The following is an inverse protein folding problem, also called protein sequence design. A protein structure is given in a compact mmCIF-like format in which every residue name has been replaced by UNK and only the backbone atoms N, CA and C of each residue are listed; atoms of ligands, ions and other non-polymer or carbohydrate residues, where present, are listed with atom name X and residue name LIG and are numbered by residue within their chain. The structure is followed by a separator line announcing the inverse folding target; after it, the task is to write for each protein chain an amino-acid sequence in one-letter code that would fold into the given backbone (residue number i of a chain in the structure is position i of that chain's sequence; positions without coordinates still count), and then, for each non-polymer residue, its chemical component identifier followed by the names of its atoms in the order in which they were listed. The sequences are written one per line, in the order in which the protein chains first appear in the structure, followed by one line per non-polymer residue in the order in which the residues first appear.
data_IF_191427691996
#
_entry.id   IF_191427691996
#
_cell.length_a   1.000
_cell.length_b   1.000
_cell.length_c   1.000
_cell.angle_alpha   90.00
_cell.angle_beta   90.00
_cell.angle_gamma   90.00
#
_symmetry.space_group_name_H-M   'P 1'
#
loop_
_entity.id
_entity.type
_entity.pdbx_description
1 polymer ?
#
# COMPACT_ATOMS: atom_id res chain seq x y z
N UNK A 1 82.17 -17.92 28.57
CA UNK A 1 81.23 -17.56 29.08
C UNK A 1 80.65 -16.33 28.66
N UNK A 2 79.42 -16.26 28.21
CA UNK A 2 78.35 -17.08 29.08
C UNK A 2 77.11 -16.97 27.50
N UNK A 3 76.65 -18.32 27.44
CA UNK A 3 75.97 -18.35 25.90
C UNK A 3 74.52 -18.22 26.52
N UNK A 4 73.34 -17.53 26.75
CA UNK A 4 72.44 -16.90 26.49
C UNK A 4 71.56 -18.57 26.00
N UNK A 5 71.31 -19.25 25.93
CA UNK A 5 69.73 -20.34 25.72
C UNK A 5 68.62 -20.22 26.39
N UNK A 6 67.67 -19.72 25.27
CA UNK A 6 66.77 -19.21 25.77
C UNK A 6 65.61 -20.76 26.91
N UNK A 7 65.08 -19.73 27.84
CA UNK A 7 63.60 -20.33 28.10
C UNK A 7 63.04 -19.67 26.81
N UNK A 8 62.97 -20.57 25.91
CA UNK A 8 61.59 -21.30 25.05
C UNK A 8 60.60 -21.74 25.90
N UNK A 9 59.69 -21.12 26.73
CA UNK A 9 58.61 -21.09 26.53
C UNK A 9 58.02 -22.49 26.43
N UNK A 10 58.00 -23.48 27.24
CA UNK A 10 57.27 -24.83 27.18
C UNK A 10 55.77 -24.62 27.36
N UNK A 11 55.53 -23.40 26.49
CA UNK A 11 53.97 -23.33 26.47
C UNK A 11 53.62 -24.75 25.27
N UNK A 12 53.76 -25.90 26.04
CA UNK A 12 52.99 -26.76 24.92
C UNK A 12 51.85 -26.77 25.11
N UNK A 13 50.48 -26.17 24.43
CA UNK A 13 49.30 -25.88 24.67
C UNK A 13 48.64 -27.63 24.59
N UNK A 14 48.46 -27.74 26.31
CA UNK A 14 47.49 -29.03 26.55
C UNK A 14 46.36 -28.50 25.85
N UNK A 15 46.11 -29.04 24.56
CA UNK A 15 44.98 -28.98 23.70
C UNK A 15 43.65 -29.84 24.45
N UNK A 16 43.31 -29.81 25.30
CA UNK A 16 42.52 -30.77 26.14
C UNK A 16 41.66 -31.03 25.20
N UNK A 17 41.00 -32.38 25.46
CA UNK A 17 39.44 -33.36 25.27
C UNK A 17 38.75 -32.05 25.00
N UNK A 18 37.68 -32.50 23.88
CA UNK A 18 36.77 -31.31 24.34
C UNK A 18 35.46 -32.21 23.55
N UNK A 19 34.33 -32.53 24.23
CA UNK A 19 33.21 -33.06 23.93
C UNK A 19 31.75 -32.05 23.66
N UNK A 20 31.37 -32.10 22.41
CA UNK A 20 30.48 -31.39 21.98
C UNK A 20 29.14 -32.43 21.53
N UNK A 21 28.09 -31.80 21.57
CA UNK A 21 27.01 -32.29 21.50
C UNK A 21 26.30 -31.41 19.74
N UNK A 22 25.46 -32.13 19.07
CA UNK A 22 25.01 -31.89 17.79
C UNK A 22 23.44 -32.35 18.34
N UNK A 23 22.54 -31.51 18.12
CA UNK A 23 22.22 -29.93 18.23
C UNK A 23 22.88 -29.41 19.35
N UNK A 24 23.53 -28.59 19.15
CA UNK A 24 23.76 -27.53 19.95
C UNK A 24 22.92 -26.80 21.05
N UNK A 25 22.24 -27.82 21.41
CA UNK A 25 21.15 -27.74 22.44
C UNK A 25 21.24 -28.14 23.95
N UNK A 26 20.57 -27.62 25.31
CA UNK A 26 21.09 -28.53 26.34
C UNK A 26 19.87 -29.09 26.99
N UNK A 27 18.76 -28.69 25.90
CA UNK A 27 17.25 -29.65 26.80
C UNK A 27 16.62 -30.41 25.61
N UNK A 28 16.28 -31.45 25.92
CA UNK A 28 15.80 -32.54 24.30
C UNK A 28 15.16 -33.43 25.14
N UNK A 29 13.87 -33.80 24.18
CA UNK A 29 12.63 -34.80 24.57
C UNK A 29 12.77 -35.88 24.60
N UNK A 30 12.16 -36.65 25.49
CA UNK A 30 11.71 -38.79 24.60
C UNK A 30 11.74 -38.43 23.20
N UNK A 31 12.26 -39.23 22.80
CA UNK A 31 12.63 -39.96 21.38
C UNK A 31 13.28 -38.96 20.08
N UNK A 32 13.72 -37.96 21.06
CA UNK A 32 15.11 -37.10 20.62
C UNK A 32 16.76 -37.60 19.86
N UNK A 33 17.60 -37.04 19.38
CA UNK A 33 18.79 -38.23 19.25
C UNK A 33 19.83 -36.85 19.78
N UNK A 34 20.48 -37.34 20.13
CA UNK A 34 21.77 -36.41 20.87
C UNK A 34 22.92 -36.84 19.82
N UNK A 35 23.87 -36.62 19.14
CA UNK A 35 25.04 -36.90 18.80
C UNK A 35 26.15 -36.19 19.61
N UNK A 36 26.96 -36.88 20.64
CA UNK A 36 27.96 -36.86 21.20
C UNK A 36 29.31 -36.85 20.32
N UNK A 37 29.85 -35.64 20.23
CA UNK A 37 30.97 -35.80 19.70
C UNK A 37 32.46 -35.55 20.19
N UNK A 38 33.14 -36.13 20.18
CA UNK A 38 34.63 -36.39 20.98
C UNK A 38 35.72 -35.64 20.43
N UNK A 39 36.37 -34.67 20.80
CA UNK A 39 37.60 -34.03 19.73
C UNK A 39 39.14 -34.38 20.86
N UNK A 40 39.61 -35.21 20.66
CA UNK A 40 41.51 -35.60 21.28
C UNK A 40 41.93 -34.52 21.36
N UNK A 41 41.29 -33.46 19.95
CA UNK A 41 42.76 -32.15 20.10
C UNK A 41 43.92 -32.47 19.97
N UNK A 42 44.20 -33.92 19.40
CA UNK A 42 45.77 -34.69 19.23
C UNK A 42 45.62 -35.82 18.32
N UNK A 43 46.58 -35.81 17.42
CA UNK A 43 46.75 -37.30 16.62
C UNK A 43 45.35 -36.80 15.87
N UNK A 44 45.15 -38.21 15.05
CA UNK A 44 44.35 -38.62 14.24
C UNK A 44 43.01 -39.58 14.84
N UNK A 45 41.90 -38.88 14.52
CA UNK A 45 40.99 -39.73 15.43
C UNK A 45 40.81 -41.28 15.36
N UNK A 46 41.27 -41.39 14.27
CA UNK A 46 41.56 -42.82 14.38
C UNK A 46 42.67 -43.43 15.08
N UNK A 47 43.72 -42.43 15.83
CA UNK A 47 44.42 -42.87 17.05
C UNK A 47 43.71 -43.80 18.24
N UNK A 48 42.56 -43.55 18.36
CA UNK A 48 42.19 -43.43 20.03
C UNK A 48 40.61 -44.66 19.74
N UNK A 49 40.41 -44.82 20.86
CA UNK A 49 39.47 -45.27 21.46
C UNK A 49 38.69 -44.63 22.32
N UNK A 50 37.41 -44.20 21.69
CA UNK A 50 35.99 -43.61 22.92
C UNK A 50 35.52 -43.99 23.56
N UNK A 51 35.11 -43.40 24.46
CA UNK A 51 34.42 -43.87 25.70
C UNK A 51 33.52 -42.47 26.32
N UNK A 52 32.05 -42.89 26.89
CA UNK A 52 31.34 -41.80 26.83
C UNK A 52 31.13 -42.47 28.14
N UNK A 53 30.83 -41.45 29.54
CA UNK A 53 30.56 -41.64 31.02
C UNK A 53 29.20 -40.57 30.77
N UNK A 54 27.86 -41.04 31.79
CA UNK A 54 27.19 -39.92 31.95
C UNK A 54 26.82 -40.62 33.57
N UNK A 55 27.48 -39.06 34.39
CA UNK A 55 27.61 -38.91 36.09
C UNK A 55 28.59 -40.10 36.65
N UNK A 56 29.70 -40.34 35.80
CA UNK A 56 30.50 -41.13 36.41
C UNK A 56 30.38 -43.14 35.52
N UNK A 57 29.33 -42.82 35.47
CA UNK A 57 28.94 -44.75 34.25
C UNK A 57 29.00 -44.51 33.18
N UNK A 58 29.29 -45.77 33.08
CA UNK A 58 29.67 -45.53 31.58
C UNK A 58 27.92 -46.11 30.98
N UNK A 59 28.17 -45.02 29.72
CA UNK A 59 27.05 -45.20 28.90
C UNK A 59 27.55 -45.73 27.36
N UNK A 60 28.37 -45.21 26.89
CA UNK A 60 28.94 -46.05 25.68
C UNK A 60 30.43 -46.47 25.87
N UNK A 61 30.87 -47.51 26.03
CA UNK A 61 31.82 -48.66 26.08
C UNK A 61 33.08 -48.22 24.74
N UNK A 62 34.20 -48.25 25.03
CA UNK A 62 35.24 -48.19 23.92
C UNK A 62 34.89 -48.46 22.58
N UNK A 63 34.80 -47.14 21.09
CA UNK A 63 34.36 -47.61 20.11
C UNK A 63 35.21 -46.67 19.43
N UNK A 64 36.01 -47.09 17.97
CA UNK A 64 36.33 -46.23 17.04
C UNK A 64 36.50 -44.99 16.72
N UNK A 65 34.69 -44.86 16.63
CA UNK A 65 34.28 -44.23 16.23
C UNK A 65 33.90 -42.85 17.68
N UNK A 66 34.30 -41.53 17.12
CA UNK A 66 34.19 -40.20 17.79
C UNK A 66 33.12 -40.21 18.09
N UNK A 67 32.06 -39.95 17.15
CA UNK A 67 30.71 -39.39 17.49
C UNK A 67 29.78 -40.79 17.52
N UNK A 68 28.90 -40.31 18.94
CA UNK A 68 28.34 -41.11 19.47
C UNK A 68 26.99 -41.19 18.94
N UNK A 69 25.74 -41.75 18.58
CA UNK A 69 24.44 -41.53 18.71
C UNK A 69 23.73 -42.38 19.50
N UNK A 70 22.95 -41.22 20.56
CA UNK A 70 22.30 -41.58 21.36
C UNK A 70 20.55 -41.30 21.03
N UNK A 71 19.98 -42.36 20.83
CA UNK A 71 18.24 -42.14 21.12
C UNK A 71 17.77 -41.81 22.36
N UNK A 72 17.25 -40.96 22.92
CA UNK A 72 16.33 -40.48 24.22
C UNK A 72 15.20 -41.49 24.49
N UNK A 73 14.88 -42.26 25.16
CA UNK A 73 14.33 -43.29 25.76
C UNK A 73 13.32 -42.91 27.03
N UNK A 74 13.93 -42.25 27.67
CA UNK A 74 13.40 -41.98 29.01
C UNK A 74 14.12 -40.61 29.82
N UNK A 75 13.22 -39.62 30.59
CA UNK A 75 13.84 -38.75 31.43
C UNK A 75 15.65 -38.95 32.20
N UNK A 76 15.39 -40.40 32.10
CA UNK A 76 16.81 -40.50 33.19
C UNK A 76 18.29 -40.29 32.54
N UNK A 77 18.24 -40.03 30.92
CA UNK A 77 19.19 -39.61 30.36
C UNK A 77 19.59 -38.27 30.71
N UNK A 78 18.83 -37.40 31.65
CA UNK A 78 19.66 -36.04 32.04
C UNK A 78 20.79 -36.45 33.09
N UNK A 79 21.57 -35.43 32.81
CA UNK A 79 22.89 -35.51 33.86
C UNK A 79 24.09 -34.89 32.81
N UNK A 80 25.26 -35.51 33.72
CA UNK A 80 26.48 -34.81 32.61
C UNK A 80 27.07 -35.79 32.07
N UNK A 81 28.21 -35.51 31.22
CA UNK A 81 28.54 -35.94 29.96
C UNK A 81 29.60 -35.82 30.04
N UNK A 82 30.76 -36.71 29.60
CA UNK A 82 31.95 -36.61 29.43
C UNK A 82 32.66 -37.73 28.55
N UNK A 83 33.85 -37.27 27.71
CA UNK A 83 34.12 -38.29 27.05
C UNK A 83 35.94 -38.89 27.31
N UNK A 84 35.87 -40.15 27.22
CA UNK A 84 37.17 -40.43 27.82
C UNK A 84 37.92 -40.99 26.15
N UNK A 85 38.84 -40.71 25.66
CA UNK A 85 39.77 -40.99 24.71
C UNK A 85 40.69 -41.75 25.70
N UNK A 86 41.16 -42.71 24.69
CA UNK A 86 42.23 -44.38 24.76
C UNK A 86 43.08 -44.45 23.56
N UNK A 87 44.72 -43.85 23.93
CA UNK A 87 45.14 -44.04 22.83
C UNK A 87 45.64 -45.39 22.71
N UNK A 88 45.62 -45.69 21.24
CA UNK A 88 45.99 -47.11 20.69
C UNK A 88 47.24 -47.60 20.83
N UNK A 89 48.02 -47.00 20.53
CA UNK A 89 49.97 -46.98 20.51
C UNK A 89 49.97 -46.78 22.09
N UNK A 90 49.55 -46.01 22.96
CA UNK A 90 50.48 -46.15 24.65
C UNK A 90 49.16 -47.04 25.81
N UNK A 91 48.18 -46.30 25.40
CA UNK A 91 46.95 -46.32 26.25
C UNK A 91 47.10 -45.35 27.12
N UNK A 92 47.38 -44.25 26.89
CA UNK A 92 47.10 -42.71 27.75
C UNK A 92 45.67 -42.24 27.40
N UNK A 93 45.69 -42.09 28.49
CA UNK A 93 44.21 -41.40 28.62
C UNK A 93 43.63 -39.63 28.54
N UNK A 94 42.79 -39.29 27.69
CA UNK A 94 42.36 -37.81 27.98
C UNK A 94 40.89 -37.94 28.12
N UNK A 95 40.89 -37.32 28.81
CA UNK A 95 39.31 -36.69 29.36
C UNK A 95 38.64 -35.15 29.02
N UNK A 96 37.53 -35.33 28.63
CA UNK A 96 37.11 -34.10 28.19
C UNK A 96 36.32 -33.34 28.93
N UNK A 97 36.02 -32.04 28.59
CA UNK A 97 35.23 -31.09 29.50
C UNK A 97 34.14 -32.06 29.35
N UNK A 98 32.94 -31.37 30.48
CA UNK A 98 31.50 -32.06 31.27
C UNK A 98 30.50 -30.90 30.22
N UNK A 99 29.70 -31.95 29.63
CA UNK A 99 28.26 -31.82 29.25
C UNK A 99 27.31 -31.76 29.89
N UNK A 100 26.38 -30.97 30.34
CA UNK A 100 24.57 -31.36 30.54
C UNK A 100 23.85 -31.24 29.91
N UNK A 101 22.93 -32.35 30.32
CA UNK A 101 21.91 -32.41 29.06
C UNK A 101 20.56 -32.10 30.03
N UNK A 102 19.74 -31.84 30.30
CA UNK A 102 18.34 -31.78 30.63
C UNK A 102 17.37 -32.77 29.35
N UNK A 103 16.52 -34.03 30.25
CA UNK A 103 15.63 -34.28 29.30
C UNK A 103 14.38 -34.13 29.74
N UNK A 104 13.46 -33.87 29.32
CA UNK A 104 11.75 -33.44 29.53
C UNK A 104 11.04 -34.80 28.71
N UNK A 105 9.96 -35.03 29.47
CA UNK A 105 8.66 -35.26 28.53
C UNK A 105 8.56 -34.89 27.48
N UNK A 106 7.84 -35.86 26.42
CA UNK A 106 7.24 -35.23 24.94
C UNK A 106 6.08 -33.49 25.18
N UNK A 107 6.76 -32.56 24.73
CA UNK A 107 5.63 -31.65 25.18
C UNK A 107 4.14 -31.70 24.03
N UNK A 108 3.54 -30.49 24.68
CA UNK A 108 2.10 -30.23 23.95
C UNK A 108 2.32 -29.12 23.09
N UNK A 109 2.06 -28.86 21.91
CA UNK A 109 2.11 -27.46 21.54
C UNK A 109 0.45 -26.86 22.42
N UNK A 110 0.53 -24.95 22.13
CA UNK A 110 -0.39 -24.58 23.11
C UNK A 110 -1.03 -23.65 21.54
N UNK A 111 -2.17 -23.24 21.65
CA UNK A 111 -2.54 -22.94 20.52
C UNK A 111 -3.50 -21.24 21.30
N UNK A 112 -2.83 -20.42 20.27
CA UNK A 112 -4.00 -18.82 20.84
C UNK A 112 -4.31 -18.57 19.84
N UNK A 113 -5.53 -17.75 19.93
CA UNK A 113 -6.44 -16.86 18.90
C UNK A 113 -6.53 -15.33 18.94
N UNK A 114 -6.08 -14.27 18.33
CA UNK A 114 -6.12 -12.99 18.74
C UNK A 114 -7.67 -12.65 19.11
N UNK A 115 -8.79 -13.63 18.15
CA UNK A 115 -10.12 -13.47 18.24
C UNK A 115 -10.71 -14.82 17.96
N UNK A 116 -11.78 -15.27 18.90
CA UNK A 116 -12.42 -16.52 17.48
C UNK A 116 -13.61 -16.36 16.86
N UNK A 117 -13.83 -14.68 16.24
CA UNK A 117 -14.73 -14.58 15.48
C UNK A 117 -13.85 -13.49 14.60
N UNK A 118 -13.96 -14.25 13.24
CA UNK A 118 -13.75 -13.42 11.77
C UNK A 118 -14.52 -12.54 11.07
N UNK A 119 -13.78 -11.46 11.66
CA UNK A 119 -15.03 -9.89 10.86
C UNK A 119 -15.06 -10.37 9.89
N UNK A 120 -16.58 -9.49 9.12
CA UNK A 120 -17.06 -9.96 7.82
C UNK A 120 -15.87 -9.71 6.76
N UNK A 121 -15.27 -10.52 5.93
CA UNK A 121 -14.02 -9.96 5.14
C UNK A 121 -12.87 -9.77 5.78
N UNK A 122 -12.25 -10.29 6.84
CA UNK A 122 -11.31 -10.33 7.55
C UNK A 122 -10.54 -11.29 7.91
N UNK A 123 -9.64 -11.48 8.58
CA UNK A 123 -8.80 -12.70 9.11
C UNK A 123 -8.96 -12.50 10.63
N UNK A 124 -8.33 -13.68 11.42
CA UNK A 124 -7.83 -13.82 12.68
C UNK A 124 -6.52 -14.02 12.87
N UNK A 125 -5.64 -13.66 13.42
CA UNK A 125 -4.38 -14.30 14.00
C UNK A 125 -4.58 -15.60 14.64
N UNK A 126 -3.47 -16.90 14.37
CA UNK A 126 -3.86 -17.91 15.14
C UNK A 126 -2.34 -17.85 15.17
N UNK A 127 -1.66 -18.54 16.86
CA UNK A 127 -0.31 -18.21 17.17
C UNK A 127 -0.11 -19.90 17.63
N UNK A 128 0.58 -20.34 17.36
CA UNK A 128 1.24 -21.66 18.03
C UNK A 128 2.56 -21.66 18.56
N UNK A 129 2.57 -22.52 20.14
CA UNK A 129 3.54 -21.94 21.03
C UNK A 129 3.98 -24.02 21.40
N UNK A 130 5.26 -23.62 21.85
CA UNK A 130 5.93 -24.69 22.50
C UNK A 130 6.51 -24.90 23.44
N UNK A 131 6.90 -25.09 24.47
CA UNK A 131 8.12 -24.94 25.85
C UNK A 131 9.52 -25.15 24.76
N UNK A 132 10.65 -24.17 24.88
CA UNK A 132 11.70 -24.31 24.37
C UNK A 132 11.49 -23.98 22.33
N UNK A 133 10.76 -23.05 22.58
CA UNK A 133 10.80 -23.18 20.59
C UNK A 133 11.31 -22.28 20.07
N UNK A 134 13.12 -22.42 20.41
CA UNK A 134 14.33 -22.51 19.73
C UNK A 134 14.48 -23.39 18.31
N UNK A 135 14.07 -22.89 17.17
CA UNK A 135 14.28 -23.50 15.93
C UNK A 135 12.73 -24.65 15.81
N UNK A 136 12.05 -24.36 16.15
CA UNK A 136 11.00 -25.26 16.11
C UNK A 136 10.22 -24.36 14.73
N UNK A 137 9.65 -25.38 13.78
CA UNK A 137 8.54 -25.48 12.54
C UNK A 137 6.94 -25.61 12.99
N UNK A 138 6.72 -25.41 12.55
CA UNK A 138 5.13 -25.66 12.98
C UNK A 138 3.85 -26.16 11.83
N UNK A 139 3.43 -27.16 12.43
CA UNK A 139 2.20 -27.47 11.45
C UNK A 139 1.06 -27.35 11.52
N UNK A 140 -0.15 -26.83 10.80
CA UNK A 140 -1.03 -26.31 11.40
C UNK A 140 -2.19 -27.27 10.52
N UNK A 141 -3.74 -27.67 11.25
CA UNK A 141 -4.47 -28.67 11.28
C UNK A 141 -5.91 -27.94 10.66
N UNK A 142 -6.80 -28.02 10.19
CA UNK A 142 -7.92 -27.25 10.02
C UNK A 142 -8.94 -28.37 9.87
N UNK A 143 -10.27 -28.60 10.50
CA UNK A 143 -11.30 -29.36 10.12
C UNK A 143 -12.66 -28.49 10.47
N UNK A 144 -13.55 -29.01 9.90
CA UNK A 144 -14.98 -28.34 10.20
C UNK A 144 -15.80 -29.41 11.02
N UNK A 145 -16.81 -29.10 11.55
CA UNK A 145 -17.70 -30.42 12.12
C UNK A 145 -18.55 -31.41 10.72
N UNK A 146 -18.17 -31.23 9.90
CA UNK A 146 -18.43 -32.03 8.89
C UNK A 146 -17.25 -32.76 7.58
N UNK A 147 -16.17 -31.87 7.97
CA UNK A 147 -14.96 -32.16 7.02
C UNK A 147 -14.22 -33.03 7.87
N UNK A 148 -13.15 -33.96 7.21
CA UNK A 148 -11.97 -34.51 7.99
C UNK A 148 -11.31 -33.22 8.16
N UNK A 149 -9.89 -33.46 8.80
CA UNK A 149 -8.80 -32.79 9.48
C UNK A 149 -8.43 -33.12 8.05
N UNK A 150 -7.63 -31.43 7.55
CA UNK A 150 -6.44 -30.96 6.18
C UNK A 150 -5.52 -30.71 7.05
N UNK A 151 -4.23 -31.10 6.87
CA UNK A 151 -3.32 -29.92 6.84
C UNK A 151 -3.21 -28.40 6.33
N UNK A 152 -2.70 -27.57 6.78
CA UNK A 152 -2.74 -26.34 6.37
C UNK A 152 -1.10 -26.22 5.53
N UNK A 153 -1.19 -26.42 4.34
CA UNK A 153 0.22 -26.66 3.85
C UNK A 153 1.06 -25.26 3.56
N UNK A 154 2.07 -25.32 3.73
CA UNK A 154 2.97 -23.70 3.01
C UNK A 154 3.17 -22.87 4.42
N UNK A 155 2.53 -23.47 5.58
CA UNK A 155 2.23 -22.53 6.53
C UNK A 155 3.45 -23.17 7.83
N UNK A 156 4.59 -22.77 7.83
CA UNK A 156 5.48 -23.20 8.90
C UNK A 156 5.68 -22.21 9.94
N UNK A 157 5.29 -21.04 10.17
CA UNK A 157 5.23 -19.82 10.71
C UNK A 157 4.58 -20.50 12.27
N UNK A 158 5.06 -19.84 13.01
CA UNK A 158 4.56 -19.64 14.40
C UNK A 158 3.25 -19.16 14.99
N UNK A 159 2.77 -18.12 13.82
CA UNK A 159 1.50 -17.28 13.05
C UNK A 159 1.03 -17.01 12.11
N UNK A 160 0.08 -17.56 12.18
CA UNK A 160 -0.58 -17.74 11.20
C UNK A 160 -2.21 -17.00 10.70
N UNK A 161 -2.20 -16.47 9.67
CA UNK A 161 -3.69 -15.44 9.55
C UNK A 161 -4.83 -16.68 8.71
N UNK A 162 -5.83 -16.89 9.54
CA UNK A 162 -7.44 -17.25 8.77
C UNK A 162 -8.39 -16.51 8.02
N UNK A 163 -8.87 -16.59 7.29
CA UNK A 163 -10.12 -15.70 6.73
C UNK A 163 -10.94 -17.18 6.84
N UNK A 164 -11.51 -18.23 6.84
CA UNK A 164 -12.11 -19.70 7.30
C UNK A 164 -12.64 -19.81 8.69
N UNK A 165 -13.92 -20.29 8.74
CA UNK A 165 -14.34 -20.85 9.88
C UNK A 165 -13.47 -21.71 10.41
N UNK A 166 -13.64 -22.54 11.59
CA UNK A 166 -13.10 -24.16 11.98
C UNK A 166 -12.53 -24.58 12.99
N UNK A 167 -12.42 -25.56 12.96
CA UNK A 167 -11.86 -26.00 14.36
C UNK A 167 -10.33 -25.99 13.74
N UNK A 168 -9.53 -25.67 14.78
CA UNK A 168 -8.01 -25.66 14.02
C UNK A 168 -7.47 -26.23 15.72
N UNK A 169 -6.10 -27.07 15.39
CA UNK A 169 -4.89 -27.43 15.69
C UNK A 169 -3.76 -26.65 15.12
N UNK A 170 -2.30 -26.82 16.27
CA UNK A 170 -0.93 -27.17 15.28
C UNK A 170 -0.43 -28.15 16.19
N UNK A 171 0.88 -28.22 16.01
CA UNK A 171 1.68 -29.39 16.61
C UNK A 171 3.41 -28.30 16.11
N UNK A 172 4.19 -28.21 16.64
CA UNK A 172 5.91 -28.40 16.65
C UNK A 172 6.50 -29.50 16.24
N UNK A 173 7.84 -28.92 14.92
CA UNK A 173 8.44 -29.82 14.49
C UNK A 173 9.88 -29.14 14.71
N UNK A 174 10.66 -30.22 15.04
CA UNK A 174 12.36 -29.90 15.12
C UNK A 174 12.97 -30.81 14.97
N UNK A 175 14.26 -30.32 14.26
CA UNK A 175 15.63 -31.89 14.30
C UNK A 175 15.52 -32.00 13.12
N UNK A 176 16.66 -33.62 12.88
CA UNK A 176 16.52 -34.69 11.95
C UNK A 176 17.42 -35.55 12.72
N UNK A 177 16.67 -37.00 12.64
CA UNK A 177 15.40 -36.79 12.21
C UNK A 177 14.19 -35.81 13.04
N UNK A 178 13.31 -35.69 12.52
CA UNK A 178 11.80 -35.00 12.77
C UNK A 178 11.01 -35.08 13.70
N UNK A 179 11.30 -34.51 15.07
CA UNK A 179 10.62 -34.83 16.10
C UNK A 179 9.28 -33.84 16.09
N UNK A 180 8.18 -34.81 16.60
CA UNK A 180 6.87 -34.28 16.76
C UNK A 180 5.91 -34.12 18.08
N UNK A 181 5.81 -32.40 18.19
CA UNK A 181 5.07 -32.47 19.93
C UNK A 181 4.12 -33.20 19.70
N UNK A 182 3.10 -33.02 20.65
CA UNK A 182 2.00 -33.47 20.79
C UNK A 182 1.08 -32.36 20.58
N UNK A 183 -0.35 -33.08 19.86
CA UNK A 183 -1.08 -31.13 18.96
C UNK A 183 -1.40 -30.66 20.30
N UNK A 184 -1.60 -29.19 19.58
CA UNK A 184 -2.37 -28.24 20.87
C UNK A 184 -4.04 -28.90 20.88
N UNK A 185 -4.48 -28.29 22.18
CA UNK A 185 -5.92 -28.42 22.18
C UNK A 185 -6.44 -27.80 21.14
N UNK A 186 -7.82 -27.91 20.99
CA UNK A 186 -8.39 -27.28 19.49
C UNK A 186 -9.27 -25.82 19.28
N UNK A 187 -8.89 -24.87 19.25
CA UNK A 187 -9.48 -23.75 19.03
C UNK A 187 -10.91 -23.82 18.19
N UNK A 188 -11.72 -23.29 18.19
CA UNK A 188 -12.67 -23.28 17.28
C UNK A 188 -12.75 -21.66 16.92
N UNK A 189 -13.18 -21.35 15.39
CA UNK A 189 -13.16 -20.05 15.26
C UNK A 189 -14.50 -20.06 14.00
N UNK A 190 -15.15 -18.88 14.55
CA UNK A 190 -16.32 -18.53 13.57
C UNK A 190 -16.50 -17.70 12.56
N UNK A 191 -16.80 -17.51 11.88
CA UNK A 191 -17.40 -16.53 10.79
C UNK A 191 -18.71 -15.91 10.94
N UNK A 192 -18.38 -14.45 10.70
CA UNK A 192 -19.84 -13.33 10.75
C UNK A 192 -20.43 -13.82 9.33
N UNK A 193 -22.01 -14.28 9.25
CA UNK A 193 -22.37 -14.66 8.17
C UNK A 193 -23.39 -13.46 7.69
N UNK A 194 -23.37 -12.18 8.60
CA UNK A 194 -24.48 -11.28 8.33
C UNK A 194 -23.53 -10.18 7.25
N UNK A 195 -23.93 -10.38 6.60
CA UNK A 195 -23.80 -9.40 5.51
C UNK A 195 -24.20 -7.79 5.78
N UNK A 196 -23.06 -7.02 6.15
CA UNK A 196 -23.38 -5.50 6.76
C UNK A 196 -23.43 -4.88 5.36
N UNK A 197 -25.02 -3.94 5.83
CA UNK A 197 -25.51 -2.91 5.00
C UNK A 197 -24.76 -1.47 4.67
N UNK A 198 -24.26 -1.27 3.94
CA UNK A 198 -23.75 0.15 3.74
C UNK A 198 -25.15 1.46 4.43
N UNK A 199 -24.53 2.49 4.29
CA UNK A 199 -25.72 3.60 4.70
C UNK A 199 -25.23 4.78 3.70
N UNK A 200 -26.06 5.34 3.05
CA UNK A 200 -25.96 6.95 2.25
C UNK A 200 -25.76 7.62 3.03
N UNK A 201 -25.57 9.09 3.04
CA UNK A 201 -26.08 10.34 3.70
C UNK A 201 -25.24 11.62 2.95
N UNK A 202 -26.04 12.33 2.64
CA UNK A 202 -26.32 13.21 1.66
C UNK A 202 -26.60 14.57 2.59
N UNK A 203 -25.60 16.06 1.94
CA UNK A 203 -25.73 16.96 3.23
C UNK A 203 -26.78 17.68 2.46
N UNK A 204 -27.30 17.84 1.08
CA UNK A 204 -28.20 18.53 0.33
C UNK A 204 -29.06 17.92 -0.62
N UNK A 205 -30.29 18.20 -1.07
CA UNK A 205 -30.80 17.16 -2.30
C UNK A 205 -30.53 17.85 -3.51
N UNK A 206 -30.05 19.28 -3.43
CA UNK A 206 -30.15 20.14 -4.94
C UNK A 206 -28.95 20.37 -4.53
N UNK A 207 -27.95 20.55 -6.08
CA UNK A 207 -27.10 20.90 -6.44
C UNK A 207 -27.16 22.47 -6.20
N UNK A 208 -26.64 23.54 -5.99
CA UNK A 208 -26.50 25.26 -5.67
C UNK A 208 -25.85 25.02 -7.21
N UNK A 209 -26.50 26.29 -7.91
CA UNK A 209 -25.71 27.05 -9.34
C UNK A 209 -24.37 26.92 -9.09
N UNK A 210 -23.49 26.39 -10.00
CA UNK A 210 -22.48 26.44 -10.11
C UNK A 210 -21.40 25.78 -8.75
N UNK A 211 -22.35 24.92 -7.78
CA UNK A 211 -21.84 24.36 -6.47
C UNK A 211 -21.82 22.47 -6.78
N UNK A 212 -21.51 21.85 -5.54
CA UNK A 212 -21.63 20.42 -5.43
C UNK A 212 -22.62 19.91 -4.34
N UNK A 213 -22.75 18.56 -4.42
CA UNK A 213 -23.66 18.23 -3.17
C UNK A 213 -22.19 17.29 -2.52
N UNK A 214 -22.14 17.05 -1.25
CA UNK A 214 -21.22 15.91 -0.38
C UNK A 214 -21.95 14.67 0.02
N UNK A 215 -21.81 13.53 -0.77
CA UNK A 215 -22.52 12.32 -0.11
C UNK A 215 -21.22 12.04 1.03
N UNK A 216 -21.50 10.82 1.50
CA UNK A 216 -20.89 10.48 2.72
C UNK A 216 -21.43 8.75 2.78
N UNK A 217 -20.39 7.71 2.85
CA UNK A 217 -21.09 6.45 3.03
C UNK A 217 -20.51 5.69 4.54
N UNK A 218 -20.86 5.06 4.83
CA UNK A 218 -20.60 4.55 6.17
C UNK A 218 -21.22 3.10 6.61
N UNK A 219 -20.48 2.46 7.41
CA UNK A 219 -21.23 0.64 7.28
C UNK A 219 -21.06 0.65 9.43
N UNK A 220 -22.15 0.47 9.26
CA UNK A 220 -22.72 -0.02 10.96
C UNK A 220 -22.22 -1.32 11.12
N UNK A 221 -20.92 -2.03 11.31
CA UNK A 221 -20.84 -2.82 11.75
C UNK A 221 -20.04 -2.77 13.21
N UNK A 222 -19.76 -3.90 14.14
CA UNK A 222 -19.27 -3.81 14.97
C UNK A 222 -17.53 -3.47 15.01
N UNK A 223 -16.94 -3.78 13.75
CA UNK A 223 -15.73 -3.83 13.17
C UNK A 223 -15.04 -2.27 12.07
N UNK A 224 -15.27 -0.89 12.99
CA UNK A 224 -15.10 0.35 12.62
C UNK A 224 -14.10 0.46 11.25
N UNK A 225 -12.83 -0.15 11.02
CA UNK A 225 -11.61 -0.08 10.74
C UNK A 225 -11.76 -0.92 9.18
N UNK A 226 -11.31 -0.14 8.41
CA UNK A 226 -10.93 -1.04 6.52
C UNK A 226 -11.72 -1.21 5.70
N UNK A 227 -12.72 -0.71 5.89
CA UNK A 227 -13.65 -0.42 4.59
C UNK A 227 -13.35 0.75 3.39
N UNK A 228 -13.14 -0.04 2.29
CA UNK A 228 -13.32 0.95 1.06
C UNK A 228 -14.75 0.91 0.27
N UNK A 229 -14.83 2.20 0.15
CA UNK A 229 -16.06 2.41 -0.23
C UNK A 229 -15.78 2.81 -2.28
N UNK A 230 -17.40 2.17 -2.32
CA UNK A 230 -17.66 2.04 -3.49
C UNK A 230 -18.36 2.87 -4.28
N UNK A 231 -18.86 3.45 -5.17
CA UNK A 231 -19.86 4.88 -5.97
C UNK A 231 -20.41 4.21 -6.74
N UNK A 232 -21.59 4.33 -6.83
CA UNK A 232 -22.47 4.12 -8.31
C UNK A 232 -23.96 5.34 -8.23
N UNK A 233 -23.92 5.63 -9.37
CA UNK A 233 -24.69 6.66 -10.09
C UNK A 233 -25.96 5.19 -10.76
N UNK A 234 -27.17 5.51 -10.89
CA UNK A 234 -28.30 4.90 -11.41
C UNK A 234 -28.11 3.30 -10.69
N UNK A 235 -29.37 2.63 -10.63
CA UNK A 235 -29.44 1.59 -9.84
C UNK A 235 -29.09 0.36 -10.26
N UNK A 236 -28.66 0.43 -11.74
CA UNK A 236 -28.13 -0.89 -12.83
C UNK A 236 -26.97 -0.58 -13.01
N UNK A 237 -26.24 0.19 -12.36
CA UNK A 237 -24.84 1.19 -12.89
C UNK A 237 -23.91 -0.44 -12.18
N UNK A 238 -22.83 -1.09 -13.11
CA UNK A 238 -22.15 -1.99 -12.59
C UNK A 238 -20.66 -1.48 -12.02
N UNK A 239 -20.59 -0.27 -12.90
CA UNK A 239 -19.65 0.78 -12.70
C UNK A 239 -19.12 1.98 -11.69
N UNK A 240 -18.19 1.68 -11.09
CA UNK A 240 -17.95 2.18 -10.15
C UNK A 240 -17.70 4.16 -10.42
N UNK A 241 -18.18 4.90 -10.01
CA UNK A 241 -17.46 6.55 -10.04
C UNK A 241 -16.44 6.57 -9.83
N UNK A 242 -15.55 6.88 -11.09
CA UNK A 242 -14.01 7.28 -11.10
C UNK A 242 -14.12 9.03 -10.86
N UNK A 243 -13.04 9.30 -10.56
CA UNK A 243 -12.45 10.92 -10.48
C UNK A 243 -12.64 11.73 -11.37
N UNK A 244 -13.09 10.69 -12.68
CA UNK A 244 -13.74 12.15 -13.55
C UNK A 244 -14.97 12.43 -13.41
N UNK A 245 -16.07 11.40 -12.51
CA UNK A 245 -17.53 11.38 -12.23
C UNK A 245 -17.82 12.59 -10.82
N UNK A 246 -16.97 12.14 -9.69
CA UNK A 246 -16.88 13.06 -8.44
C UNK A 246 -15.80 13.42 -8.08
N UNK A 247 -16.06 14.26 -6.99
CA UNK A 247 -14.41 14.74 -6.44
C UNK A 247 -14.33 14.00 -4.81
N UNK A 248 -13.12 12.66 -4.74
CA UNK A 248 -13.38 12.21 -3.36
C UNK A 248 -12.22 12.89 -3.06
N UNK A 249 -13.17 13.38 -1.67
CA UNK A 249 -12.58 13.88 -0.27
C UNK A 249 -11.56 12.83 0.77
N UNK A 250 -12.40 11.46 0.45
CA UNK A 250 -12.07 10.87 1.94
C UNK A 250 -12.29 9.44 1.67
N UNK A 251 -11.85 8.45 1.87
CA UNK A 251 -12.55 7.38 2.24
C UNK A 251 -13.71 7.53 2.69
N UNK A 252 -14.85 7.37 2.08
CA UNK A 252 -16.08 6.85 2.39
C UNK A 252 -17.03 8.81 2.14
N UNK A 253 -16.58 9.69 1.49
CA UNK A 253 -16.55 10.89 1.05
C UNK A 253 -16.78 11.24 -0.28
N UNK A 254 -17.79 12.18 -0.61
CA UNK A 254 -17.38 12.17 -2.04
C UNK A 254 -18.20 13.66 -2.28
N UNK A 255 -17.58 14.39 -3.69
CA UNK A 255 -18.82 15.76 -4.28
C UNK A 255 -19.36 15.57 -5.47
N UNK A 256 -20.60 15.25 -5.88
CA UNK A 256 -21.20 14.90 -7.03
C UNK A 256 -21.67 16.36 -7.16
N UNK A 257 -21.22 17.04 -8.75
CA UNK A 257 -21.92 17.77 -9.63
C UNK A 257 -23.04 17.40 -10.08
N UNK A 258 -23.34 16.29 -10.52
CA UNK A 258 -24.57 15.79 -11.20
C UNK A 258 -25.53 15.20 -10.79
N UNK A 259 -26.83 15.59 -11.26
CA UNK A 259 -28.10 15.11 -11.25
C UNK A 259 -27.82 13.58 -10.90
N UNK A 260 -29.02 12.81 -10.50
CA UNK A 260 -29.32 11.40 -10.15
C UNK A 260 -29.27 10.81 -9.04
N UNK A 261 -29.04 9.11 -9.17
CA UNK A 261 -29.84 8.45 -8.22
C UNK A 261 -28.03 7.63 -7.52
N UNK A 262 -28.21 8.06 -6.26
CA UNK A 262 -26.86 7.45 -6.26
C UNK A 262 -26.70 6.35 -4.92
N UNK A 263 -25.77 5.76 -5.05
CA UNK A 263 -25.67 4.40 -3.79
C UNK A 263 -23.63 4.37 -4.02
N UNK A 264 -24.23 3.65 -2.61
CA UNK A 264 -22.55 2.96 -2.33
C UNK A 264 -22.53 1.78 -1.53
N UNK A 265 -21.36 1.16 -1.27
CA UNK A 265 -21.13 -0.35 -0.66
C UNK A 265 -19.60 -0.19 -0.60
N UNK A 266 -19.40 -0.86 0.43
CA UNK A 266 -18.38 -1.17 1.68
C UNK A 266 -17.77 -2.53 0.66
N UNK A 267 -16.11 -2.35 0.21
CA UNK A 267 -15.74 -3.67 0.48
C UNK A 267 -14.06 -4.10 1.18
N UNK A 268 -13.42 -5.04 1.82
CA UNK A 268 -13.22 -5.20 2.80
C UNK A 268 -12.32 -6.92 2.15
N UNK A 269 -10.82 -6.52 2.58
CA UNK A 269 -10.51 -7.97 2.48
C UNK A 269 -9.29 -8.71 0.92
N UNK A 270 -9.10 -9.64 0.94
CA UNK A 270 -8.68 -9.55 -0.83
C UNK A 270 -8.73 -11.52 -0.53
N UNK A 271 -9.87 -11.87 -1.56
CA UNK A 271 -10.37 -10.92 -2.75
C UNK A 271 -11.32 -9.87 -1.63
N UNK A 272 -12.25 -9.10 -2.59
CA UNK A 272 -12.66 -8.26 -2.00
C UNK A 272 -14.30 -8.37 -1.71
N UNK A 273 -14.55 -8.84 -0.35
CA UNK A 273 -15.61 -8.59 0.04
C UNK A 273 -16.89 -7.32 0.30
N UNK A 274 -17.60 -7.24 -0.83
CA UNK A 274 -18.77 -6.41 -0.51
C UNK A 274 -19.78 -6.50 0.46
N UNK A 275 -20.08 -5.06 0.83
CA UNK A 275 -21.61 -4.64 1.97
C UNK A 275 -22.94 -5.26 1.03
N UNK A 276 -23.85 -5.55 1.43
CA UNK A 276 -25.21 -4.80 0.70
C UNK A 276 -24.73 -3.38 0.20
N UNK A 277 -25.56 -3.12 -1.03
CA UNK A 277 -25.45 -2.00 -1.15
C UNK A 277 -26.44 -0.94 -0.33
N UNK A 278 -26.54 0.57 -0.48
CA UNK A 278 -27.20 1.13 0.51
C UNK A 278 -28.10 1.32 -0.32
N UNK A 279 -28.93 1.96 0.59
CA UNK A 279 -30.31 2.83 -0.03
C UNK A 279 -29.91 3.93 -0.75
N UNK A 280 -30.28 4.76 -1.64
CA UNK A 280 -30.20 5.55 -2.87
C UNK A 280 -30.31 6.61 -2.46
N UNK A 281 -30.10 7.45 -2.88
CA UNK A 281 -29.94 8.97 -2.99
C UNK A 281 -29.98 10.05 -4.22
N UNK A 282 -31.10 10.18 -4.30
CA UNK A 282 -31.37 11.43 -5.43
C UNK A 282 -31.02 13.00 -5.46
N UNK A 283 -30.37 13.42 -5.89
CA UNK A 283 -29.96 14.47 -6.21
C UNK A 283 -30.26 15.22 -7.81
N UNK A 284 -31.00 16.63 -6.79
CA UNK A 284 -31.92 17.20 -7.97
C UNK A 284 -30.61 18.55 -8.73
N UNK A 285 -30.97 18.90 -9.50
CA UNK A 285 -30.72 20.93 -9.54
C UNK A 285 -31.69 21.70 -9.01
N UNK A 286 -30.52 22.46 -7.83
CA UNK A 286 -31.91 23.98 -7.90
C UNK A 286 -32.26 24.64 -9.19
N UNK A 287 -33.65 24.61 -9.59
CA UNK A 287 -33.95 25.32 -10.89
C UNK A 287 -33.72 26.55 -10.46
N UNK A 288 -32.73 27.09 -11.80
CA UNK A 288 -32.96 28.91 -11.58
C UNK A 288 -34.18 29.37 -11.62
N UNK A 289 -34.26 30.47 -10.80
CA UNK A 289 -35.68 31.15 -10.62
C UNK A 289 -35.98 31.54 -12.22
N UNK A 290 -36.24 30.97 -12.99
CA UNK A 290 -36.71 31.47 -14.64
C UNK A 290 -36.78 33.30 -14.51
N UNK A 291 -35.80 33.55 -15.17
CA UNK A 291 -35.67 35.27 -15.03
C UNK A 291 -37.06 35.74 -15.86
N UNK A 292 -37.93 36.43 -15.25
CA UNK A 292 -39.18 36.51 -15.77
C UNK A 292 -39.45 37.45 -16.90
N UNK A 293 -39.28 37.04 -17.87
CA UNK A 293 -39.44 37.84 -19.21
C UNK A 293 -40.79 38.56 -19.75
N UNK A 294 -41.31 38.77 -18.49
CA UNK A 294 -42.38 39.81 -18.51
C UNK A 294 -42.41 41.03 -19.14
N UNK A 295 -40.91 41.61 -19.04
CA UNK A 295 -40.68 43.25 -19.25
C UNK A 295 -40.62 43.13 -20.84
N UNK A 296 -40.56 42.03 -21.75
CA UNK A 296 -40.37 42.53 -22.96
C UNK A 296 -41.70 42.99 -23.65
N UNK A 297 -42.82 42.05 -23.32
CA UNK A 297 -43.74 42.48 -23.86
C UNK A 297 -44.39 43.74 -23.57
N UNK A 298 -43.91 44.61 -22.07
CA UNK A 298 -44.42 45.74 -21.56
C UNK A 298 -43.92 46.62 -22.39
N UNK A 299 -42.64 46.55 -22.63
CA UNK A 299 -41.69 47.78 -23.35
C UNK A 299 -42.00 47.65 -24.84
N UNK A 300 -42.24 46.13 -25.76
CA UNK A 300 -42.99 46.47 -26.94
C UNK A 300 -43.77 47.11 -27.06
N UNK A 301 -45.04 46.68 -26.24
CA UNK A 301 -46.75 47.20 -25.38
C UNK A 301 -46.82 48.92 -25.79
N UNK A 302 -45.62 49.30 -24.83
CA UNK A 302 -45.52 50.70 -24.80
C UNK A 302 -45.18 51.34 -26.07
N UNK A 303 -44.05 50.93 -27.19
CA UNK A 303 -43.30 51.21 -28.11
C UNK A 303 -44.41 51.56 -29.36
N UNK A 304 -45.06 50.22 -29.21
CA UNK A 304 -46.00 50.07 -30.57
C UNK A 304 -47.43 51.04 -30.07
N UNK A 305 -47.83 51.65 -28.64
CA UNK A 305 -48.99 52.02 -28.72
C UNK A 305 -47.71 53.69 -29.00
N UNK A 306 -47.16 54.07 -28.40
CA UNK A 306 -47.13 55.90 -28.86
C UNK A 306 -46.36 55.89 -30.44
N UNK A 307 -45.91 54.94 -31.00
CA UNK A 307 -46.06 54.77 -32.36
C UNK A 307 -47.46 54.98 -32.93
N UNK A 308 -48.15 54.31 -32.84
CA UNK A 308 -49.61 54.16 -33.14
C UNK A 308 -50.60 56.18 -32.54
N UNK A 309 -50.32 56.63 -31.28
CA UNK A 309 -50.40 57.59 -31.12
C UNK A 309 -49.39 59.02 -32.01
N UNK A 310 -48.60 58.54 -32.82
CA UNK A 310 -47.84 59.69 -33.00
C UNK A 310 -48.39 59.79 -35.03
N UNK A 311 -48.68 58.44 -35.54
CA UNK A 311 -49.51 58.15 -36.85
C UNK A 311 -50.91 59.12 -36.64
N UNK A 312 -51.65 58.68 -35.48
CA UNK A 312 -52.78 59.18 -35.22
C UNK A 312 -53.01 60.94 -35.41
N UNK A 313 -51.76 61.26 -33.91
CA UNK A 313 -51.18 62.90 -34.59
C UNK A 313 -51.21 63.56 -35.94
N UNK A 314 -50.05 63.02 -36.74
CA UNK A 314 -49.58 62.91 -37.92
C UNK A 314 -50.82 63.00 -38.69
N UNK A 315 -51.98 62.44 -38.84
CA UNK A 315 -53.07 62.07 -40.08
C UNK A 315 -54.13 63.28 -39.56
N UNK A 316 -54.08 63.79 -38.07
CA UNK A 316 -54.91 64.86 -37.38
C UNK A 316 -54.44 66.10 -37.84
N UNK A 317 -53.21 66.26 -37.88
CA UNK A 317 -52.01 67.16 -38.95
C UNK A 317 -52.61 67.83 -40.61
N UNK A 318 -52.44 66.30 -40.89
CA UNK A 318 -52.84 66.53 -42.54
C UNK A 318 -54.23 66.57 -42.76
N UNK A 319 -55.18 66.58 -41.89
CA UNK A 319 -56.85 66.85 -42.02
C UNK A 319 -57.12 68.30 -41.88
N UNK A 320 -56.13 68.85 -40.91
CA UNK A 320 -56.10 70.81 -39.99
C UNK A 320 -55.53 71.06 -41.30
N UNK A 321 -55.08 71.04 -42.39
CA UNK A 321 -54.38 71.77 -43.15
C UNK A 321 -55.03 71.59 -44.78
N UNK A 322 -56.50 71.04 -44.68
CA UNK A 322 -56.90 71.41 -46.21
C UNK A 322 -58.23 72.55 -45.85
N UNK A 323 -57.74 73.42 -45.17
CA UNK A 323 -59.40 74.79 -45.39
C UNK A 323 -58.75 75.93 -44.70
N UNK A 324 -56.95 76.30 -45.14
CA UNK A 324 -57.14 77.53 -45.16
C UNK A 324 -56.58 78.19 -46.48
N UNK A 325 -56.42 78.76 -47.15
CA UNK A 325 -55.45 79.84 -47.87
C UNK A 325 -56.32 80.92 -48.29
N UNK A 326 -54.96 82.18 -47.95
CA UNK A 326 -55.10 83.61 -48.58
C UNK A 326 -56.06 84.86 -47.58
N UNK A 327 -54.90 85.68 -47.72
CA UNK A 327 -54.15 87.04 -48.33
C UNK A 327 -53.16 88.13 -47.13
N UNK A 328 -52.41 88.52 -47.69
CA UNK A 328 -51.52 89.63 -48.06
C UNK A 328 -51.47 90.74 -46.10
N UNK A 329 -50.77 91.52 -46.04
CA UNK A 329 -49.40 92.16 -46.31
C UNK A 329 -48.82 92.55 -45.19
N UNK A 330 -46.67 92.80 -46.15
CA UNK A 330 -45.93 94.02 -45.42
C UNK A 330 -45.38 94.52 -44.62
N UNK A 331 -44.29 94.28 -44.02
CA UNK A 331 -42.97 95.15 -44.25
C UNK A 331 -41.61 94.92 -44.02
N UNK A 332 -40.64 94.88 -44.50
CA UNK A 332 -39.31 94.75 -44.36
C UNK A 332 -38.14 94.42 -43.13
N UNK A 333 -37.29 94.15 -43.29
CA UNK A 333 -35.52 94.68 -43.14
C UNK A 333 -34.98 93.93 -41.65
N UNK A 334 -33.96 93.31 -41.56
CA UNK A 334 -32.87 93.42 -41.90
C UNK A 334 -31.90 91.86 -41.80
N UNK A 335 -30.76 91.65 -42.57
CA UNK A 335 -29.38 90.73 -42.50
C UNK A 335 -29.37 90.03 -41.04
N UNK A 336 -28.24 89.07 -41.03
CA UNK A 336 -27.29 88.71 -41.47
C UNK A 336 -27.01 87.14 -41.34
N UNK A 337 -26.72 86.71 -42.66
CA UNK A 337 -25.32 85.44 -43.32
C UNK A 337 -24.95 84.90 -41.62
N UNK A 338 -24.44 83.70 -41.84
CA UNK A 338 -23.91 82.59 -42.78
C UNK A 338 -24.05 81.63 -42.55
N UNK A 339 -24.14 80.20 -43.86
CA UNK A 339 -23.57 79.69 -44.86
C UNK A 339 -22.98 78.66 -43.94
N UNK A 340 -23.52 77.17 -44.10
CA UNK A 340 -23.06 76.45 -45.39
C UNK A 340 -21.57 75.13 -45.39
N UNK A 341 -21.60 74.12 -45.54
CA UNK A 341 -22.40 73.28 -46.25
C UNK A 341 -21.78 71.74 -46.33
N UNK A 342 -22.48 70.99 -45.77
CA UNK A 342 -22.84 70.17 -46.93
C UNK A 342 -21.39 69.74 -48.04
N UNK A 343 -21.11 68.33 -47.85
CA UNK A 343 -22.20 67.11 -48.82
C UNK A 343 -21.68 65.79 -49.15
N UNK A 344 -22.16 64.83 -48.94
CA UNK A 344 -22.02 63.84 -50.60
C UNK A 344 -20.58 63.20 -50.20
N UNK A 345 -20.28 61.80 -50.61
CA UNK A 345 -21.70 60.40 -51.01
C UNK A 345 -20.26 58.99 -51.38
N UNK A 346 -20.77 57.84 -51.47
CA UNK A 346 -20.77 56.74 -52.37
C UNK A 346 -19.10 56.27 -51.88
N UNK A 347 -18.65 55.24 -51.90
CA UNK A 347 -19.66 53.45 -52.01
C UNK A 347 -18.32 52.58 -52.75
N UNK A 348 -18.58 51.14 -52.06
CA UNK A 348 -18.46 49.90 -52.42
C UNK A 348 -16.93 49.66 -52.74
N UNK A 349 -16.36 48.10 -52.17
CA UNK A 349 -16.14 47.13 -52.56
C UNK A 349 -14.35 47.55 -52.89
N UNK A 350 -13.38 46.54 -52.67
CA UNK A 350 -13.23 45.31 -52.37
C UNK A 350 -12.05 44.69 -51.85
N UNK A 351 -11.66 43.20 -51.66
CA UNK A 351 -10.73 42.59 -51.33
C UNK A 351 -9.51 42.20 -50.49
N UNK A 352 -9.06 41.40 -49.85
CA UNK A 352 -7.84 40.45 -49.54
C UNK A 352 -6.46 41.30 -49.04
N UNK A 353 -5.88 40.28 -48.02
CA UNK A 353 -4.51 40.23 -47.67
C UNK A 353 -3.57 40.87 -46.78
N UNK A 354 -3.64 40.31 -45.56
CA UNK A 354 -2.63 40.02 -44.72
C UNK A 354 -1.30 40.59 -44.09
N UNK A 355 -0.98 41.40 -43.34
CA UNK A 355 0.39 41.76 -42.85
C UNK A 355 0.52 41.89 -41.15
N UNK A 356 1.08 41.26 -40.56
CA UNK A 356 1.92 41.37 -39.50
C UNK A 356 2.91 42.42 -39.08
N UNK A 357 2.65 43.13 -38.32
CA UNK A 357 3.80 43.45 -37.26
C UNK A 357 3.45 45.03 -36.37
N UNK A 358 3.60 44.33 -35.06
CA UNK A 358 4.29 44.68 -33.85
C UNK A 358 4.45 46.66 -33.47
N UNK A 359 4.15 46.19 -31.74
CA UNK A 359 4.86 47.46 -31.16
C UNK A 359 3.98 48.50 -30.45
N UNK A 360 3.81 49.27 -29.63
CA UNK A 360 3.72 48.77 -27.70
C UNK A 360 2.52 49.22 -26.82
N UNK A 361 2.70 48.87 -25.98
CA UNK A 361 3.03 49.86 -24.77
C UNK A 361 2.70 49.21 -23.23
N UNK A 362 3.69 49.10 -22.66
CA UNK A 362 4.12 48.49 -20.96
C UNK A 362 3.32 49.54 -20.41
N UNK A 363 2.86 48.64 -19.05
CA UNK A 363 2.65 49.13 -17.85
C UNK A 363 3.69 48.04 -16.92
N UNK A 364 4.35 48.68 -16.17
CA UNK A 364 5.39 47.90 -15.13
C UNK A 364 4.89 47.16 -14.24
N UNK A 365 5.41 46.09 -13.56
CA UNK A 365 6.04 45.77 -12.22
C UNK A 365 5.72 45.80 -10.83
N UNK A 366 5.72 44.92 -10.17
CA UNK A 366 5.75 45.25 -9.01
C UNK A 366 6.38 43.58 -8.57
N UNK A 367 7.56 43.75 -8.58
CA UNK A 367 8.43 42.15 -8.00
C UNK A 367 8.33 42.49 -6.63
N UNK A 368 8.02 41.34 -5.90
CA UNK A 368 9.13 40.32 -5.63
C UNK A 368 8.60 39.15 -4.28
N UNK A 369 8.09 37.88 -4.64
CA UNK A 369 8.71 37.09 -3.34
C UNK A 369 8.91 35.67 -4.04
N UNK A 370 10.19 34.93 -4.52
CA UNK A 370 10.14 34.01 -4.44
C UNK A 370 9.77 32.55 -4.84
N UNK A 371 10.26 32.15 -6.29
CA UNK A 371 9.59 30.53 -6.86
C UNK A 371 10.88 30.19 -7.07
N UNK A 372 10.98 28.97 -6.58
CA UNK A 372 12.11 27.71 -6.82
C UNK A 372 10.76 26.84 -6.88
N UNK A 373 10.27 25.93 -8.34
CA UNK A 373 9.73 25.22 -8.67
C UNK A 373 10.56 24.65 -10.00
N UNK A 374 11.41 23.57 -9.44
CA UNK A 374 12.33 22.85 -10.46
C UNK A 374 11.56 22.23 -11.27
N UNK A 375 11.06 22.25 -12.60
CA UNK A 375 10.77 21.23 -13.46
C UNK A 375 11.97 20.69 -14.12
N UNK A 376 11.55 19.42 -14.18
CA UNK A 376 12.60 18.13 -14.69
C UNK A 376 11.99 17.63 -15.72
N UNK A 377 12.69 17.72 -16.97
CA UNK A 377 12.43 16.83 -17.73
C UNK A 377 13.08 15.71 -18.00
N UNK A 378 13.15 14.79 -18.30
CA UNK A 378 13.75 13.62 -18.65
C UNK A 378 13.95 13.25 -20.06
N UNK A 379 15.26 13.31 -20.62
CA UNK A 379 15.56 13.10 -22.27
C UNK A 379 16.26 11.66 -22.51
N UNK A 380 14.81 11.22 -23.22
CA UNK A 380 15.81 9.69 -23.56
C UNK A 380 16.14 9.95 -24.80
N UNK A 381 17.38 9.32 -24.63
CA UNK A 381 17.85 8.59 -26.26
C UNK A 381 18.00 7.08 -26.26
N UNK A 382 18.06 6.86 -27.57
CA UNK A 382 17.79 5.33 -28.38
C UNK A 382 19.09 5.09 -28.90
N UNK A 383 19.97 4.45 -28.87
CA UNK A 383 21.05 3.92 -29.66
C UNK A 383 20.88 2.08 -30.41
N UNK A 384 20.62 2.30 -31.70
CA UNK A 384 19.95 0.77 -31.97
C UNK A 384 21.40 -0.18 -32.53
N UNK A 385 21.44 -0.76 -31.23
CA UNK A 385 22.77 -2.04 -31.70
C UNK A 385 21.91 -3.06 -32.42
N UNK A 386 22.00 -3.16 -33.93
CA UNK A 386 21.78 -4.26 -34.40
C UNK A 386 22.21 -6.15 -34.08
N UNK A 387 21.69 -7.14 -33.80
CA UNK A 387 22.07 -8.68 -33.87
C UNK A 387 20.98 -9.39 -33.34
N UNK A 388 21.43 -10.56 -34.26
CA UNK A 388 20.30 -11.50 -35.00
C UNK A 388 19.88 -12.51 -34.04
N UNK A 389 18.95 -12.85 -34.14
CA UNK A 389 17.87 -14.30 -33.98
C UNK A 389 18.08 -15.12 -32.55
N UNK A 390 16.33 -14.87 -32.04
CA UNK A 390 15.74 -16.05 -31.63
C UNK A 390 16.19 -16.88 -29.86
N UNK A 391 15.13 -15.83 -29.00
CA UNK A 391 14.13 -16.90 -27.68
C UNK A 391 15.04 -17.16 -26.63
N UNK A 392 15.20 -15.95 -26.27
CA UNK A 392 15.15 -15.79 -24.69
C UNK A 392 14.47 -15.16 -23.69
N UNK A 393 13.74 -14.62 -23.10
CA UNK A 393 13.58 -13.44 -21.99
C UNK A 393 14.79 -12.75 -21.44
N UNK A 394 15.68 -12.81 -21.87
CA UNK A 394 16.70 -11.65 -21.02
C UNK A 394 15.79 -10.32 -20.76
N UNK A 395 16.15 -10.33 -19.35
CA UNK A 395 15.66 -8.97 -18.19
C UNK A 395 16.76 -8.29 -19.06
N UNK A 396 16.32 -6.65 -19.29
CA UNK A 396 16.50 -5.72 -19.59
C UNK A 396 16.60 -4.76 -18.50
N UNK A 397 17.67 -4.44 -17.89
CA UNK A 397 18.02 -3.97 -17.21
C UNK A 397 18.62 -2.20 -17.53
N UNK A 398 17.82 -1.43 -17.44
CA UNK A 398 18.14 -0.11 -17.71
C UNK A 398 18.75 0.96 -16.44
N UNK A 399 20.03 0.96 -16.97
CA UNK A 399 20.75 1.74 -15.80
C UNK A 399 20.44 3.04 -15.72
N UNK A 400 19.84 3.89 -14.43
CA UNK A 400 19.59 5.29 -14.23
C UNK A 400 20.75 5.95 -13.16
N UNK A 401 21.60 6.55 -13.91
CA UNK A 401 22.70 7.44 -13.05
C UNK A 401 22.19 8.72 -12.88
N UNK A 402 22.20 8.94 -11.51
CA UNK A 402 21.69 10.48 -10.97
C UNK A 402 23.28 11.12 -10.47
N UNK A 403 23.47 11.89 -11.40
CA UNK A 403 24.62 13.14 -11.44
C UNK A 403 23.77 13.90 -10.49
N UNK A 404 24.32 14.16 -9.07
CA UNK A 404 23.98 14.86 -8.01
C UNK A 404 25.37 15.60 -8.15
N UNK A 405 24.73 17.37 -8.58
CA UNK A 405 25.99 18.82 -8.26
C UNK A 405 26.12 18.97 -7.06
N UNK A 406 27.43 18.84 -6.70
CA UNK A 406 28.09 18.82 -5.20
C UNK A 406 27.53 20.49 -5.10
N UNK A 407 27.05 20.96 -4.25
CA UNK A 407 26.97 21.94 -3.61
C UNK A 407 28.37 22.77 -2.79
N UNK A 408 29.23 23.67 -3.28
CA UNK A 408 30.23 24.61 -2.87
C UNK A 408 30.04 24.68 -0.95
N UNK A 409 31.08 23.87 -0.29
CA UNK A 409 31.33 23.33 0.93
C UNK A 409 32.25 24.87 1.25
N UNK A 410 31.96 26.07 2.33
CA UNK A 410 32.59 26.64 3.21
C UNK A 410 33.17 25.10 4.13
N UNK A 411 34.14 25.53 4.73
CA UNK A 411 35.43 24.69 5.93
C UNK A 411 34.70 25.48 6.80
N UNK A 412 34.43 23.92 7.34
CA UNK A 412 33.91 23.52 8.94
C UNK A 412 33.85 21.90 9.46
N UNK A 413 34.24 21.96 10.47
CA UNK A 413 34.58 19.81 11.19
C UNK A 413 33.45 19.00 11.20
N UNK A 414 33.85 17.68 11.13
CA UNK A 414 32.71 16.65 10.53
C UNK A 414 32.01 16.01 11.99
N UNK A 415 30.38 15.68 11.79
CA UNK A 415 29.72 15.21 12.70
C UNK A 415 29.23 13.95 12.15
N UNK A 416 28.65 13.31 12.80
CA UNK A 416 28.49 11.64 12.45
C UNK A 416 27.78 10.99 11.17
N UNK A 417 27.98 9.83 10.53
CA UNK A 417 27.18 9.38 9.29
C UNK A 417 25.79 8.72 9.51
N UNK A 418 24.92 9.50 9.32
CA UNK A 418 23.69 8.87 9.29
C UNK A 418 23.25 7.78 7.91
N UNK A 419 22.68 6.26 8.62
CA UNK A 419 22.74 5.45 7.29
C UNK A 419 21.15 5.65 6.20
N UNK A 420 21.71 5.37 5.60
CA UNK A 420 20.74 5.45 4.32
C UNK A 420 19.66 4.45 4.10
N UNK A 421 18.37 4.76 4.22
CA UNK A 421 17.28 3.96 4.16
C UNK A 421 16.84 4.09 2.85
N UNK A 422 17.18 2.86 1.78
CA UNK A 422 16.11 2.09 0.51
C UNK A 422 14.88 1.95 0.53
N UNK A 423 14.17 2.78 0.03
CA UNK A 423 12.81 2.82 -0.25
C UNK A 423 12.27 2.22 -1.61
N UNK A 424 12.27 0.55 -1.56
CA UNK A 424 11.71 0.18 -3.26
C UNK A 424 10.18 0.88 -3.47
N UNK A 425 10.08 1.59 -4.48
CA UNK A 425 8.84 1.20 -5.06
C UNK A 425 8.33 0.48 -6.38
N UNK A 426 7.44 -0.36 -6.52
CA UNK A 426 7.54 -1.39 -7.58
C UNK A 426 6.57 -0.38 -8.73
N UNK A 427 7.00 -0.71 -9.99
CA UNK A 427 5.98 -0.42 -11.26
C UNK A 427 5.50 -1.43 -11.93
N UNK A 428 4.21 -1.19 -12.08
CA UNK A 428 3.82 -2.07 -13.18
C UNK A 428 3.68 -1.85 -14.49
N UNK A 429 3.92 -1.91 -15.50
CA UNK A 429 3.47 -1.60 -16.96
C UNK A 429 1.82 -2.38 -17.15
N UNK A 430 1.51 -1.30 -17.75
CA UNK A 430 0.07 -2.00 -18.48
C UNK A 430 -0.11 -1.65 -19.71
N UNK A 431 0.05 -2.92 -20.99
CA UNK A 431 -0.43 -2.48 -21.91
C UNK A 431 -1.37 -1.84 -22.55
N UNK A 432 -1.32 -1.04 -23.42
CA UNK A 432 -1.89 0.01 -24.56
C UNK A 432 -2.87 -1.21 -24.63
N UNK A 433 -4.26 -1.19 -25.12
CA UNK A 433 -5.29 -2.36 -25.83
C UNK A 433 -5.20 -1.37 -27.08
N UNK A 434 -5.06 -1.51 -28.34
CA UNK A 434 -5.28 -1.08 -29.81
C UNK A 434 -7.53 -1.13 -29.07
#
# INVERSE_FOLDING_TARGET
MKCFRLLTVWLCWILDAVLTIEPKSSSFFIREFVTFKCDMNEGEDTDWFYKINKDGQEVFSYRTNKDSKLEITSTGYSGEYQCIGDRKSSHDKKISNTVSITVLDKPRATLTAGTTIIPVGGSVTLTCSVQSSDGSKYEWFRRTQTTSEVQIRDQQNRDIRVSEGGIYSCRGTRGNPVYYTDRSDDVTIEKTSDQPKAQIMSDMRDIPVGGSVTLTCSVSASSSSGWKYYWYRDEKSSEALTTQDAVFHSNGQISVSQEGLYRCRGGRGNPVYYTEDSQSVSIGKTAAPESSSFLTPLIVGLVCGILLILLLLLLCRFKKDSFFTRTRSTNQSSAMNHVIKDEAQHSRHNSTFQGDACVYESIKDHDDTQNDGSVLYAQVSHDRAKTKKANDDSLLYAQVNYNKAKPKRHKGKPAPAAADDTVYSEVKSQTALD
#
